data_IF_726304194346
#
_entry.id   IF_726304194346
#
_cell.length_a   1.000
_cell.length_b   1.000
_cell.length_c   1.000
_cell.angle_alpha   90.00
_cell.angle_beta   90.00
_cell.angle_gamma   90.00
#
_symmetry.space_group_name_H-M   'P 1'
#
loop_
_entity.id
_entity.type
_entity.pdbx_description
1 polymer ?
#
# COMPACT_ATOMS: atom_id res chain seq x y z
N UNK A 1 -11.45 -7.61 -12.56
CA UNK A 1 -10.04 -8.39 -11.73
C UNK A 1 -9.42 -6.58 -11.19
N UNK A 2 -9.28 -6.72 -9.78
CA UNK A 2 -8.22 -5.77 -9.00
C UNK A 2 -6.84 -5.84 -9.33
N UNK A 3 -6.32 -4.88 -9.24
CA UNK A 3 -4.74 -4.99 -9.57
C UNK A 3 -4.65 -4.14 -7.83
N UNK A 4 -3.25 -4.80 -7.37
CA UNK A 4 -2.75 -4.51 -5.99
C UNK A 4 -1.62 -4.18 -6.22
N UNK A 5 -0.83 -3.60 -4.93
CA UNK A 5 0.49 -3.00 -5.01
C UNK A 5 1.46 -4.08 -5.61
N UNK A 6 1.05 -5.38 -5.16
CA UNK A 6 2.36 -6.40 -5.66
C UNK A 6 2.30 -6.85 -6.80
N UNK A 7 0.72 -6.64 -7.53
CA UNK A 7 0.57 -6.87 -8.76
C UNK A 7 1.49 -5.91 -9.74
N UNK A 8 1.38 -4.71 -9.29
CA UNK A 8 2.12 -3.60 -10.14
C UNK A 8 3.30 -3.47 -10.42
N UNK A 9 3.64 -3.94 -8.76
CA UNK A 9 5.56 -4.35 -8.83
C UNK A 9 5.86 -5.70 -9.43
N UNK A 10 5.10 -6.63 -9.77
CA UNK A 10 5.31 -7.63 -10.51
C UNK A 10 5.16 -7.50 -12.02
N UNK A 11 4.16 -6.31 -12.26
CA UNK A 11 3.96 -6.14 -13.67
C UNK A 11 5.34 -5.20 -14.12
N UNK A 12 6.19 -4.73 -13.09
CA UNK A 12 6.96 -3.64 -13.73
C UNK A 12 8.44 -4.61 -13.85
N UNK A 13 8.06 -5.67 -13.28
CA UNK A 13 9.68 -6.50 -13.21
C UNK A 13 9.33 -7.14 -13.97
N UNK A 14 8.16 -7.88 -14.68
CA UNK A 14 7.70 -9.03 -16.01
C UNK A 14 6.53 -8.69 -16.11
N UNK A 15 5.56 -8.00 -16.81
CA UNK A 15 4.77 -8.44 -17.31
C UNK A 15 3.70 -9.94 -17.88
N UNK A 16 4.53 -10.29 -18.34
CA UNK A 16 4.14 -11.78 -18.89
C UNK A 16 3.84 -12.98 -17.45
N UNK A 17 4.56 -12.50 -16.51
CA UNK A 17 4.42 -13.27 -15.16
C UNK A 17 2.91 -12.90 -14.28
N UNK A 18 3.08 -11.71 -14.24
CA UNK A 18 1.80 -11.26 -13.61
C UNK A 18 0.31 -11.65 -14.73
N UNK A 19 0.72 -11.68 -16.18
CA UNK A 19 -0.27 -12.04 -17.31
C UNK A 19 -0.74 -13.49 -16.94
N UNK A 20 0.28 -14.28 -16.47
CA UNK A 20 0.21 -15.63 -16.31
C UNK A 20 -0.35 -15.60 -15.21
N UNK A 21 -0.12 -15.31 -13.79
CA UNK A 21 -0.63 -15.27 -12.53
C UNK A 21 -2.09 -15.13 -12.85
N UNK A 22 -2.76 -14.19 -13.57
CA UNK A 22 -4.06 -13.34 -13.74
C UNK A 22 -4.75 -14.37 -14.67
N UNK A 23 -4.25 -14.80 -15.69
CA UNK A 23 -5.52 -15.49 -16.83
C UNK A 23 -4.98 -16.86 -16.79
N UNK A 24 -3.90 -17.41 -16.25
CA UNK A 24 -3.84 -18.72 -16.10
C UNK A 24 -3.06 -19.37 -14.84
N UNK A 25 -4.02 -19.06 -13.77
CA UNK A 25 -3.36 -19.34 -12.26
C UNK A 25 -2.63 -20.66 -12.05
N UNK A 26 -3.32 -21.88 -13.26
CA UNK A 26 -3.38 -23.25 -12.76
C UNK A 26 -1.91 -24.07 -13.64
N UNK A 27 -1.20 -22.72 -14.95
CA UNK A 27 0.04 -22.79 -15.43
C UNK A 27 1.22 -21.90 -14.82
N UNK A 28 0.75 -21.02 -13.67
CA UNK A 28 1.25 -19.98 -12.86
C UNK A 28 2.22 -21.25 -12.07
N UNK A 29 3.97 -21.18 -12.16
CA UNK A 29 5.16 -21.91 -11.49
C UNK A 29 4.95 -21.30 -10.09
N UNK A 30 4.43 -21.06 -9.06
CA UNK A 30 3.91 -21.22 -7.82
C UNK A 30 5.48 -20.85 -7.05
N UNK A 31 6.20 -19.92 -7.18
CA UNK A 31 7.25 -19.96 -6.38
C UNK A 31 7.49 -20.18 -4.69
N UNK A 32 7.95 -21.21 -4.20
CA UNK A 32 7.88 -21.51 -2.77
C UNK A 32 8.08 -20.00 -1.95
N UNK A 33 7.28 -19.67 -0.82
CA UNK A 33 7.38 -18.67 -0.10
C UNK A 33 8.65 -19.52 0.90
N UNK A 34 9.40 -18.51 0.63
CA UNK A 34 11.02 -18.92 1.75
C UNK A 34 10.23 -18.43 3.25
N UNK A 35 11.58 -19.20 4.06
CA UNK A 35 11.14 -18.52 5.67
C UNK A 35 11.55 -17.40 5.68
N UNK A 36 13.06 -16.95 5.05
CA UNK A 36 13.36 -15.61 4.69
C UNK A 36 12.13 -14.87 4.47
N UNK A 37 11.63 -14.66 3.66
CA UNK A 37 10.52 -13.85 2.88
C UNK A 37 9.48 -13.74 3.87
N UNK A 38 8.75 -15.00 4.47
CA UNK A 38 7.69 -14.70 5.42
C UNK A 38 8.41 -13.80 6.83
N UNK A 39 9.54 -13.89 7.26
CA UNK A 39 10.59 -13.27 8.20
C UNK A 39 10.36 -11.54 7.51
N UNK A 40 10.87 -11.57 6.37
CA UNK A 40 10.97 -10.01 5.95
C UNK A 40 9.38 -9.05 6.44
N UNK A 41 8.55 -10.02 6.04
CA UNK A 41 7.04 -9.62 5.79
C UNK A 41 6.51 -9.37 7.15
N UNK A 42 7.10 -10.51 8.57
CA UNK A 42 6.78 -10.27 9.53
C UNK A 42 7.35 -9.01 10.84
N UNK A 43 8.61 -8.74 9.84
CA UNK A 43 9.52 -7.81 10.48
C UNK A 43 8.77 -6.02 9.86
N UNK A 44 8.01 -6.33 8.51
CA UNK A 44 7.32 -5.45 8.13
C UNK A 44 6.72 -4.55 8.84
N UNK A 45 5.37 -5.95 9.20
CA UNK A 45 4.52 -5.43 10.27
C UNK A 45 4.79 -4.88 11.38
N UNK A 46 5.60 -5.53 12.13
CA UNK A 46 6.08 -5.44 13.33
C UNK A 46 6.60 -3.57 13.27
N UNK A 47 7.67 -3.44 12.54
CA UNK A 47 7.71 -1.93 11.82
C UNK A 47 6.72 -0.95 12.41
N UNK A 48 5.73 -1.62 11.25
CA UNK A 48 4.62 -0.83 11.03
C UNK A 48 3.48 0.19 12.58
N UNK A 49 3.30 -1.62 13.39
CA UNK A 49 2.61 -1.41 14.22
C UNK A 49 3.63 -0.56 15.09
N UNK A 50 5.02 -0.29 15.20
CA UNK A 50 5.41 0.36 16.21
C UNK A 50 5.87 2.26 15.84
N UNK A 51 5.46 2.35 14.79
CA UNK A 51 5.48 3.51 13.80
C UNK A 51 3.94 4.14 14.07
N UNK A 52 2.93 3.24 14.40
CA UNK A 52 1.13 3.57 14.78
C UNK A 52 1.50 4.46 16.28
N UNK A 53 2.05 3.71 16.87
CA UNK A 53 2.71 4.17 18.32
C UNK A 53 2.63 5.77 18.52
N UNK A 54 3.53 6.23 17.54
CA UNK A 54 3.61 7.78 17.89
C UNK A 54 2.76 8.41 17.19
N UNK A 55 1.12 7.86 16.95
CA UNK A 55 0.04 8.44 16.87
C UNK A 55 -0.86 7.51 17.40
N UNK A 56 -0.84 7.90 18.69
CA UNK A 56 -1.93 7.34 19.90
C UNK A 56 -3.27 7.68 19.29
N UNK A 57 -3.66 8.83 18.80
CA UNK A 57 -4.93 9.27 18.19
C UNK A 57 -5.50 8.70 16.80
N UNK A 58 -4.86 7.58 16.04
CA UNK A 58 -4.53 7.20 14.86
C UNK A 58 -5.85 5.87 15.03
N UNK A 59 -6.71 5.97 13.75
CA UNK A 59 -7.98 5.24 13.44
C UNK A 59 -7.05 4.21 12.55
N UNK A 60 -7.08 2.91 13.08
CA UNK A 60 -7.19 1.84 11.72
C UNK A 60 -8.38 2.11 10.96
N UNK A 61 -7.95 1.64 9.58
CA UNK A 61 -8.90 1.18 8.52
C UNK A 61 -8.94 0.15 7.82
N UNK A 62 -9.80 -0.71 8.20
CA UNK A 62 -9.68 -2.62 8.32
C UNK A 62 -9.30 -2.43 6.55
N UNK A 63 -8.67 -3.56 5.99
CA UNK A 63 -8.26 -3.91 4.91
C UNK A 63 -9.32 -4.01 3.87
N UNK A 64 -10.22 -4.38 4.05
CA UNK A 64 -11.83 -4.54 3.81
C UNK A 64 -12.43 -3.66 3.49
N UNK A 65 -12.60 -2.34 4.33
CA UNK A 65 -13.21 -1.34 4.06
C UNK A 65 -13.55 -0.92 2.54
N UNK A 66 -14.34 -0.02 2.40
CA UNK A 66 -14.56 0.78 1.02
C UNK A 66 -13.99 1.37 1.30
N UNK A 67 -13.33 2.47 -0.07
CA UNK A 67 -12.73 3.49 -0.03
C UNK A 67 -13.58 4.77 0.51
N UNK A 68 -14.86 4.61 0.35
CA UNK A 68 -15.48 5.79 0.60
C UNK A 68 -15.51 6.22 2.40
N UNK A 69 -15.20 4.75 3.21
CA UNK A 69 -14.78 4.78 4.99
C UNK A 69 -13.54 5.29 5.28
N UNK A 70 -12.79 5.57 4.12
CA UNK A 70 -11.84 6.15 5.20
C UNK A 70 -12.21 8.02 4.43
N UNK A 71 -12.71 8.24 3.88
CA UNK A 71 -13.11 9.86 3.41
C UNK A 71 -14.03 10.56 4.91
N UNK A 72 -15.08 8.93 5.01
CA UNK A 72 -15.85 9.70 6.13
C UNK A 72 -15.66 9.54 7.16
N UNK A 73 -14.15 8.98 7.75
CA UNK A 73 -13.47 8.86 9.13
C UNK A 73 -12.54 10.20 9.22
N UNK A 74 -12.15 10.54 7.87
CA UNK A 74 -11.01 11.62 7.98
C UNK A 74 -11.75 12.86 8.19
N UNK A 75 -13.12 12.88 7.60
CA UNK A 75 -14.02 14.03 8.39
C UNK A 75 -13.93 14.21 9.92
N UNK A 76 -13.79 13.35 10.76
CA UNK A 76 -14.10 13.09 11.95
C UNK A 76 -12.98 13.16 12.95
N UNK A 77 -11.51 12.43 11.89
CA UNK A 77 -10.07 12.06 12.58
C UNK A 77 -9.39 12.76 11.41
N UNK A 78 -8.22 13.18 12.90
CA UNK A 78 -6.70 14.16 12.42
C UNK A 78 -5.95 12.46 11.63
N UNK A 79 -6.07 11.61 12.31
CA UNK A 79 -5.19 10.43 11.81
C UNK A 79 -5.63 9.30 11.70
N UNK A 80 -5.28 8.93 10.29
CA UNK A 80 -5.90 7.34 9.89
C UNK A 80 -4.79 6.26 9.44
N UNK A 81 -4.28 5.35 10.65
CA UNK A 81 -3.45 4.42 9.61
C UNK A 81 -4.31 3.14 8.45
N UNK A 82 -3.65 3.30 7.27
CA UNK A 82 -3.84 2.51 5.99
C UNK A 82 -5.45 2.89 5.49
N UNK A 83 -5.38 4.52 5.86
CA UNK A 83 -7.09 4.34 4.93
C UNK A 83 -6.50 4.23 3.03
N UNK A 84 -7.44 4.10 1.99
CA UNK A 84 -7.43 3.71 1.21
C UNK A 84 -8.67 4.62 0.56
N UNK A 85 -8.01 4.97 -0.84
CA UNK A 85 -8.78 6.08 -1.67
C UNK A 85 -8.55 5.74 -3.30
N UNK A 86 -9.66 5.98 -3.59
CA UNK A 86 -9.76 5.71 -5.33
C UNK A 86 -10.10 7.13 -6.26
N UNK A 87 -9.29 7.47 -6.78
CA UNK A 87 -9.22 8.89 -7.90
C UNK A 87 -10.03 8.72 -8.84
N UNK A 88 -10.33 9.68 -9.81
CA UNK A 88 -11.62 9.53 -10.88
C UNK A 88 -11.02 8.52 -12.04
N UNK A 89 -9.78 8.59 -12.07
CA UNK A 89 -9.19 7.49 -13.17
C UNK A 89 -8.84 6.34 -12.83
N UNK A 90 -9.57 5.82 -11.55
CA UNK A 90 -10.18 4.20 -10.96
C UNK A 90 -8.00 4.42 -10.41
N UNK A 91 -7.53 5.17 -10.11
CA UNK A 91 -6.23 4.76 -9.50
C UNK A 91 -6.47 4.64 -8.14
N UNK A 92 -6.51 3.69 -7.18
CA UNK A 92 -6.46 3.30 -5.95
C UNK A 92 -4.76 3.52 -5.49
N UNK A 93 -5.10 4.09 -4.01
CA UNK A 93 -3.93 4.68 -3.33
C UNK A 93 -4.59 3.90 -2.24
N UNK A 94 -3.80 2.94 -1.02
CA UNK A 94 -3.40 2.74 0.15
C UNK A 94 -2.29 3.52 0.76
N UNK A 95 -2.35 4.44 2.05
CA UNK A 95 -1.37 4.91 2.97
C UNK A 95 -1.02 4.40 3.92
N UNK A 96 0.40 3.81 4.46
CA UNK A 96 0.68 4.18 6.02
C UNK A 96 0.12 4.58 6.79
N UNK A 97 0.01 5.87 6.78
CA UNK A 97 -0.32 6.90 7.94
C UNK A 97 -0.48 7.78 6.97
N UNK A 98 -1.87 8.81 7.17
CA UNK A 98 -2.20 10.04 6.82
C UNK A 98 -2.34 10.63 8.39
N UNK A 99 -2.20 12.20 8.23
CA UNK A 99 -2.19 13.01 9.11
C UNK A 99 -2.66 14.30 8.81
N UNK A 100 -4.21 14.57 8.94
CA UNK A 100 -4.54 15.62 8.73
C UNK A 100 -3.69 16.98 9.41
N UNK A 101 -4.18 18.15 8.93
CA UNK A 101 -3.45 19.46 9.34
C UNK A 101 -4.11 20.56 9.71
N UNK A 102 -4.14 21.20 10.66
CA UNK A 102 -4.79 22.34 11.22
C UNK A 102 -5.16 23.24 9.85
N UNK A 103 -4.23 23.49 9.14
CA UNK A 103 -4.26 24.60 8.03
C UNK A 103 -4.85 23.62 6.85
N UNK A 104 -5.33 22.93 6.74
CA UNK A 104 -6.24 21.95 5.55
C UNK A 104 -4.87 21.18 4.90
N UNK A 105 -3.77 21.04 5.13
CA UNK A 105 -2.68 20.48 4.71
C UNK A 105 -2.96 19.04 5.02
N UNK A 106 -2.36 18.13 4.43
CA UNK A 106 -1.78 16.70 5.02
C UNK A 106 -0.41 16.05 4.91
N UNK A 107 0.21 15.77 5.88
CA UNK A 107 1.13 14.75 5.83
C UNK A 107 0.98 13.25 5.59
N UNK A 108 1.87 12.72 4.74
CA UNK A 108 1.31 11.19 4.17
C UNK A 108 2.99 10.43 4.76
N UNK A 109 2.94 9.85 5.40
CA UNK A 109 4.08 9.14 6.44
C UNK A 109 3.76 7.37 5.70
N UNK A 110 5.48 7.10 4.69
CA UNK A 110 5.28 5.77 4.66
C UNK A 110 6.27 5.28 5.32
N UNK A 111 6.22 3.70 5.81
CA UNK A 111 7.22 3.26 7.11
C UNK A 111 7.62 2.11 6.55
N UNK A 112 8.79 2.12 6.47
CA UNK A 112 10.18 1.24 6.10
C UNK A 112 11.00 0.63 7.13
N UNK A 113 10.89 -0.67 6.96
CA UNK A 113 12.23 -1.11 7.89
C UNK A 113 13.68 -1.15 7.61
N UNK A 114 14.09 -0.12 6.62
CA UNK A 114 15.33 0.02 5.92
C UNK A 114 15.95 0.28 7.37
N UNK A 115 17.22 0.34 7.09
CA UNK A 115 18.36 0.70 7.62
C UNK A 115 19.21 2.09 7.16
N UNK A 116 18.61 2.44 5.97
CA UNK A 116 18.90 3.82 5.09
C UNK A 116 18.01 4.01 4.43
N UNK A 117 18.12 5.37 4.29
CA UNK A 117 16.67 5.92 3.16
C UNK A 117 17.86 6.18 1.97
N UNK A 118 16.89 5.14 0.55
CA UNK A 118 17.38 5.49 -0.19
C UNK A 118 17.01 6.26 -1.49
N UNK A 119 17.64 7.97 -2.08
CA UNK A 119 17.22 8.60 -2.71
C UNK A 119 17.70 8.39 -4.10
N UNK A 120 18.33 7.28 -4.69
CA UNK A 120 18.72 6.97 -5.76
C UNK A 120 17.55 7.03 -6.98
N UNK A 121 17.72 7.20 -8.55
CA UNK A 121 16.68 7.21 -9.25
C UNK A 121 16.62 6.14 -9.40
N UNK A 122 16.91 4.74 -8.90
CA UNK A 122 16.61 2.98 -8.82
C UNK A 122 16.06 2.73 -7.64
N UNK A 123 16.06 2.93 -6.83
CA UNK A 123 15.60 2.69 -5.67
C UNK A 123 14.69 3.97 -4.99
N UNK A 124 14.03 4.72 -5.93
CA UNK A 124 12.96 5.85 -4.91
C UNK A 124 11.70 5.48 -4.13
N UNK A 125 12.00 5.29 -2.50
CA UNK A 125 11.48 4.83 -1.69
C UNK A 125 9.75 5.56 -1.92
N UNK A 126 9.70 6.99 -2.80
CA UNK A 126 8.31 7.53 -3.01
C UNK A 126 7.94 6.88 -4.12
N UNK A 127 8.27 6.05 -4.54
CA UNK A 127 7.34 4.75 -5.63
C UNK A 127 6.85 3.92 -4.50
N UNK A 128 6.66 4.06 -3.20
CA UNK A 128 6.24 2.67 -2.45
C UNK A 128 4.97 3.71 -1.59
N UNK A 129 4.76 4.75 -1.65
CA UNK A 129 3.43 5.36 -1.87
C UNK A 129 2.50 5.60 -2.84
N UNK A 130 2.21 4.10 -3.22
CA UNK A 130 1.39 3.88 -4.33
C UNK A 130 0.13 4.04 -4.84
N UNK A 131 -0.74 5.13 -6.10
CA UNK A 131 -1.72 4.65 -6.17
C UNK A 131 -1.61 3.51 -7.79
N UNK A 132 -2.34 2.92 -7.74
CA UNK A 132 -2.34 1.88 -8.53
C UNK A 132 -3.82 1.93 -9.74
N UNK A 133 -3.81 1.91 -10.35
CA UNK A 133 -5.15 1.85 -11.63
C UNK A 133 -6.18 0.46 -11.11
N UNK A 134 -7.10 0.99 -11.13
CA UNK A 134 -8.28 0.00 -11.19
C UNK A 134 -8.63 -0.19 -12.55
N UNK A 135 -8.86 -1.27 -13.04
CA UNK A 135 -9.03 -1.88 -14.14
C UNK A 135 -10.70 -1.06 -14.09
N UNK A 136 -11.22 -0.45 -15.46
CA UNK A 136 -12.99 -0.02 -15.59
C UNK A 136 -13.39 -2.33 -16.01
N UNK A 137 -13.87 -2.36 -15.50
CA UNK A 137 -14.97 -3.52 -16.22
C UNK A 137 -15.22 -2.92 -17.39
N UNK A 138 -14.88 -3.88 -18.62
CA UNK A 138 -16.14 -3.55 -20.07
C UNK A 138 -16.74 -4.01 -19.89
#
# INVERSE_FOLDING_TARGET
MQLTKTDFIQFLNCPESLWLLKNRPSEYPNGEFSLFLDKLIKEGYEVEEYAKKLFPQGIEIPLNAAPDLSLSVLHKEKILFQPSFIADNSVFARIDILEKLDDGGYHIYEVKSSTSVKKDNKHNHVKDAVAFPKNRTV
#
